data_IF_910760295220
#
_entry.id   IF_910760295220
#
_cell.length_a   1.000
_cell.length_b   1.000
_cell.length_c   1.000
_cell.angle_alpha   90.00
_cell.angle_beta   90.00
_cell.angle_gamma   90.00
#
_symmetry.space_group_name_H-M   'P 1'
#
loop_
_entity.id
_entity.type
_entity.pdbx_description
1 polymer ?
#
# COMPACT_ATOMS: atom_id res chain seq x y z
N UNK A 1 13.21 33.91 -6.15
CA UNK A 1 12.63 33.45 -5.28
C UNK A 1 12.91 31.88 -5.39
N UNK A 2 14.65 31.64 -5.11
CA UNK A 2 15.39 30.28 -5.42
C UNK A 2 14.54 29.21 -5.10
N UNK A 3 14.06 29.38 -3.80
CA UNK A 3 13.34 28.16 -3.13
C UNK A 3 12.63 27.39 -3.79
N UNK A 4 11.54 28.68 -4.21
CA UNK A 4 10.41 28.13 -5.34
C UNK A 4 10.54 27.71 -6.60
N UNK A 5 11.48 28.19 -7.17
CA UNK A 5 12.44 27.79 -8.23
C UNK A 5 12.47 26.38 -8.11
N UNK A 6 13.80 26.19 -7.11
CA UNK A 6 14.02 24.84 -7.39
C UNK A 6 12.57 23.66 -7.06
N UNK A 7 11.49 24.15 -6.18
CA UNK A 7 11.07 23.05 -5.99
C UNK A 7 9.48 23.24 -7.38
N UNK A 8 10.14 24.29 -8.08
CA UNK A 8 8.71 23.79 -9.12
C UNK A 8 9.56 22.78 -10.20
N UNK A 9 10.94 23.07 -10.15
CA UNK A 9 11.83 22.26 -11.26
C UNK A 9 11.62 20.46 -10.90
N UNK A 10 11.79 20.22 -9.06
CA UNK A 10 11.32 18.67 -8.86
C UNK A 10 10.35 18.38 -9.24
N UNK A 11 9.40 18.94 -8.48
CA UNK A 11 7.69 18.76 -9.00
C UNK A 11 7.84 18.31 -10.81
N UNK A 12 8.04 19.31 -11.48
CA UNK A 12 8.06 18.96 -12.77
C UNK A 12 8.69 17.41 -13.40
N UNK A 13 9.98 17.77 -12.68
CA UNK A 13 10.96 16.27 -13.00
C UNK A 13 10.39 15.06 -12.36
N UNK A 14 9.83 15.07 -11.37
CA UNK A 14 8.83 13.97 -10.93
C UNK A 14 7.48 13.72 -11.79
N UNK A 15 7.20 14.61 -12.09
CA UNK A 15 6.24 14.46 -13.39
C UNK A 15 6.39 13.40 -14.43
N UNK A 16 7.92 14.74 -14.92
CA UNK A 16 8.31 13.29 -15.86
C UNK A 16 8.60 12.32 -15.47
N UNK A 17 9.15 12.33 -14.05
CA UNK A 17 9.95 10.46 -13.76
C UNK A 17 8.43 9.62 -13.84
N UNK A 18 7.04 10.05 -13.23
CA UNK A 18 6.21 8.88 -13.05
C UNK A 18 6.01 8.40 -14.46
N UNK A 19 6.23 9.06 -15.63
CA UNK A 19 6.00 8.29 -17.38
C UNK A 19 6.98 7.08 -17.29
N UNK A 20 8.35 7.26 -16.64
CA UNK A 20 8.90 5.73 -16.68
C UNK A 20 8.81 4.98 -16.23
N UNK A 21 9.15 3.66 -17.04
CA UNK A 21 8.76 2.40 -16.04
C UNK A 21 9.67 1.96 -14.88
N UNK A 22 9.54 1.08 -13.74
CA UNK A 22 9.93 1.51 -12.72
C UNK A 22 9.87 2.40 -11.67
N UNK A 23 9.21 3.87 -12.07
CA UNK A 23 9.02 4.44 -10.80
C UNK A 23 8.43 4.39 -10.10
N UNK A 24 7.08 3.52 -9.85
CA UNK A 24 6.84 3.03 -8.60
C UNK A 24 7.16 2.26 -7.92
N UNK A 25 7.81 1.55 -8.33
CA UNK A 25 8.72 0.44 -7.51
C UNK A 25 9.74 1.04 -7.29
N UNK A 26 10.24 2.13 -7.92
CA UNK A 26 11.55 3.09 -7.19
C UNK A 26 11.08 4.00 -5.92
N UNK A 27 9.93 4.46 -6.06
CA UNK A 27 9.51 4.71 -4.97
C UNK A 27 8.77 4.09 -3.63
N UNK A 28 8.59 2.86 -4.16
CA UNK A 28 8.03 1.38 -3.27
C UNK A 28 9.40 1.64 -2.16
N UNK A 29 10.76 0.76 -3.22
CA UNK A 29 11.94 0.64 -2.52
C UNK A 29 12.31 1.61 -1.65
N UNK A 30 12.11 3.18 -2.43
CA UNK A 30 12.31 4.17 -0.93
C UNK A 30 11.62 4.21 0.27
N UNK A 31 10.60 4.21 0.38
CA UNK A 31 9.66 4.14 1.10
C UNK A 31 9.94 2.68 2.33
N UNK A 32 9.86 1.52 1.74
CA UNK A 32 10.28 0.43 2.81
C UNK A 32 12.01 0.51 3.42
N UNK A 33 12.87 1.58 2.70
CA UNK A 33 14.21 1.17 2.89
C UNK A 33 14.52 2.19 4.42
N UNK A 34 14.71 1.09 4.94
CA UNK A 34 15.02 2.23 6.83
C UNK A 34 16.15 2.57 6.84
N UNK A 35 16.99 2.82 5.83
CA UNK A 35 18.29 3.57 5.82
C UNK A 35 18.26 4.87 5.59
N UNK A 36 16.53 4.96 4.86
CA UNK A 36 16.68 6.38 4.01
C UNK A 36 16.03 7.49 5.25
N UNK A 37 16.45 8.55 5.10
CA UNK A 37 15.69 9.32 6.62
C UNK A 37 14.22 9.84 6.14
N UNK A 38 13.28 9.83 7.22
CA UNK A 38 12.01 9.32 7.70
C UNK A 38 11.24 10.54 6.19
N UNK A 39 11.96 11.89 6.23
CA UNK A 39 11.33 12.63 5.53
C UNK A 39 11.24 12.15 3.96
N UNK A 40 12.18 11.87 3.26
CA UNK A 40 12.17 10.99 2.01
C UNK A 40 11.42 9.72 2.04
N UNK A 41 11.13 8.89 3.21
CA UNK A 41 10.69 7.99 3.10
C UNK A 41 9.05 8.41 3.18
N UNK A 42 8.57 9.35 3.66
CA UNK A 42 7.56 10.04 3.81
C UNK A 42 6.78 10.44 2.49
N UNK A 43 7.99 11.40 1.73
CA UNK A 43 8.01 12.13 0.43
C UNK A 43 7.22 10.92 -0.77
N UNK A 44 8.05 9.86 -0.45
CA UNK A 44 7.95 8.92 -1.29
C UNK A 44 7.00 7.87 -1.70
N UNK A 45 6.54 7.83 0.00
CA UNK A 45 4.81 7.01 0.36
C UNK A 45 3.98 8.47 -0.03
N UNK A 46 3.90 9.09 -0.03
CA UNK A 46 2.86 9.86 -0.70
C UNK A 46 2.81 10.26 -2.18
N UNK A 47 4.03 10.39 -2.82
CA UNK A 47 4.38 10.08 -3.98
C UNK A 47 3.58 8.50 -5.06
N UNK A 48 3.66 7.50 -4.35
CA UNK A 48 3.45 6.41 -4.36
C UNK A 48 2.08 6.43 -4.94
N UNK A 49 1.05 6.72 -3.55
CA UNK A 49 -0.25 6.62 -3.51
C UNK A 49 -0.77 7.55 -4.75
N UNK A 50 -0.38 8.90 -4.85
CA UNK A 50 -0.63 9.17 -6.23
C UNK A 50 -0.20 8.60 -7.39
N UNK A 51 0.83 8.14 -7.40
CA UNK A 51 1.01 7.33 -8.65
C UNK A 51 0.41 6.19 -9.09
N UNK A 52 -0.18 5.77 -7.80
CA UNK A 52 -1.12 4.25 -8.18
C UNK A 52 -2.14 4.72 -8.52
N UNK A 53 -3.00 6.28 -7.94
CA UNK A 53 -4.00 6.30 -8.36
C UNK A 53 -4.04 7.29 -10.07
N UNK A 54 -2.99 7.63 -10.20
CA UNK A 54 -3.07 7.82 -11.71
C UNK A 54 -2.52 6.80 -12.59
N UNK A 55 -2.07 5.34 -12.45
CA UNK A 55 -1.43 4.81 -13.28
C UNK A 55 -1.91 3.31 -12.83
N UNK A 56 -2.70 3.07 -12.23
CA UNK A 56 -3.05 1.69 -11.92
C UNK A 56 -3.82 0.95 -12.64
N UNK A 57 -5.09 1.28 -12.40
CA UNK A 57 -5.99 1.05 -14.00
C UNK A 57 -6.38 2.34 -14.88
N UNK A 58 -6.77 2.06 -15.67
CA UNK A 58 -7.07 2.59 -17.03
C UNK A 58 -9.04 3.21 -16.53
N UNK A 59 -9.49 2.57 -15.95
CA UNK A 59 -10.74 2.96 -15.90
C UNK A 59 -11.04 4.05 -14.78
N UNK A 60 -9.89 4.63 -13.96
CA UNK A 60 -10.00 5.67 -13.05
C UNK A 60 -9.97 6.70 -13.46
N UNK A 61 -11.17 7.69 -13.31
CA UNK A 61 -11.15 8.60 -13.19
C UNK A 61 -9.88 9.94 -13.37
N UNK A 62 -9.12 9.63 -12.73
CA UNK A 62 -7.85 10.56 -13.16
C UNK A 62 -6.87 9.44 -13.59
N UNK A 63 -6.98 8.88 -14.60
CA UNK A 63 -6.03 7.72 -14.86
C UNK A 63 -5.15 8.77 -15.63
N UNK A 64 -3.44 8.55 -16.20
CA UNK A 64 -2.76 9.35 -16.97
C UNK A 64 -2.03 7.99 -17.49
N UNK A 65 -1.99 7.69 -18.55
CA UNK A 65 -1.32 7.21 -19.42
C UNK A 65 0.35 7.25 -19.22
N UNK A 66 0.98 5.55 -18.89
CA UNK A 66 1.11 4.65 -18.98
C UNK A 66 0.47 3.72 -17.96
N UNK A 67 -0.34 2.80 -18.05
CA UNK A 67 -0.68 1.72 -16.99
C UNK A 67 0.49 1.17 -17.22
N UNK A 68 0.57 1.09 -15.71
CA UNK A 68 1.74 -0.07 -14.54
C UNK A 68 2.00 -1.47 -15.44
N UNK A 69 2.96 -1.62 -15.83
CA UNK A 69 3.00 -3.31 -16.07
C UNK A 69 2.84 -3.97 -14.95
N UNK A 70 1.95 -5.13 -15.44
CA UNK A 70 2.37 -6.51 -15.06
C UNK A 70 3.42 -6.73 -13.80
N UNK A 71 3.88 -7.07 -13.99
CA UNK A 71 5.64 -7.29 -13.49
C UNK A 71 5.95 -6.10 -12.30
N UNK A 72 5.90 -4.75 -12.23
CA UNK A 72 6.18 -3.86 -12.03
C UNK A 72 4.75 -3.60 -11.04
N UNK A 73 3.34 -4.15 -11.26
CA UNK A 73 2.05 -4.06 -10.07
C UNK A 73 2.59 -5.19 -8.82
N UNK A 74 3.46 -6.41 -9.48
CA UNK A 74 3.75 -7.48 -8.62
C UNK A 74 5.01 -7.40 -7.77
N UNK A 75 6.15 -6.49 -8.28
CA UNK A 75 6.95 -5.80 -7.66
C UNK A 75 6.95 -5.07 -6.08
N UNK A 76 6.01 -4.22 -6.49
CA UNK A 76 5.38 -3.09 -5.49
C UNK A 76 4.27 -3.88 -4.42
N UNK A 77 3.53 -4.61 -4.87
CA UNK A 77 2.67 -5.34 -4.08
C UNK A 77 3.51 -6.07 -2.65
N UNK A 78 4.67 -7.17 -3.44
CA UNK A 78 5.42 -7.89 -2.71
C UNK A 78 6.11 -7.09 -1.39
N UNK A 79 6.74 -5.76 -2.08
CA UNK A 79 7.30 -4.68 -1.24
C UNK A 79 6.66 -4.14 -0.33
N UNK A 80 5.45 -4.07 -0.56
CA UNK A 80 4.79 -3.08 0.49
C UNK A 80 4.03 -4.09 1.09
N UNK A 81 3.61 -5.12 1.41
CA UNK A 81 2.70 -6.53 1.77
C UNK A 81 3.99 -6.59 3.06
N UNK A 82 5.36 -7.06 2.82
CA UNK A 82 6.30 -7.61 3.60
C UNK A 82 6.98 -6.23 4.20
N UNK A 83 6.26 -4.68 4.27
CA UNK A 83 6.57 -3.79 5.06
C UNK A 83 5.56 -3.32 5.93
N UNK A 84 4.69 -4.07 6.05
CA UNK A 84 3.71 -3.51 7.10
C UNK A 84 4.20 -3.70 8.18
N UNK A 85 5.07 -4.44 8.73
CA UNK A 85 5.55 -4.14 10.30
C UNK A 85 6.30 -3.20 10.47
N UNK A 86 7.04 -1.92 9.92
CA UNK A 86 7.42 -1.21 9.58
C UNK A 86 7.46 -0.27 11.31
N UNK A 87 8.54 -0.19 11.93
CA UNK A 87 9.02 0.71 13.46
C UNK A 87 8.09 1.62 13.47
N UNK A 88 8.61 2.17 12.44
CA UNK A 88 7.70 4.11 12.40
C UNK A 88 6.13 3.81 11.73
N UNK A 89 4.86 4.17 13.02
CA UNK A 89 3.53 4.14 12.40
C UNK A 89 3.21 5.09 11.27
N UNK A 90 3.73 5.97 11.03
CA UNK A 90 3.40 6.79 10.12
C UNK A 90 3.78 6.02 8.53
N UNK A 91 4.42 5.57 8.84
CA UNK A 91 5.27 4.74 7.31
C UNK A 91 4.28 3.82 7.45
N UNK A 92 4.16 3.15 8.12
CA UNK A 92 3.22 1.69 8.82
C UNK A 92 1.70 1.99 8.01
N UNK A 93 1.44 2.97 8.40
CA UNK A 93 -0.16 4.04 7.48
C UNK A 93 0.15 4.16 6.41
N UNK A 94 1.06 5.03 5.99
CA UNK A 94 1.16 5.08 4.51
C UNK A 94 1.28 4.17 3.56
N UNK A 95 2.06 2.97 4.35
CA UNK A 95 2.00 1.53 3.20
C UNK A 95 0.68 0.96 3.29
N UNK A 96 0.05 1.16 4.26
CA UNK A 96 -1.49 0.47 4.32
C UNK A 96 -2.37 1.47 3.40
N UNK A 97 -1.87 2.22 3.45
CA UNK A 97 -2.93 3.45 2.62
C UNK A 97 -2.84 2.70 1.24
N UNK A 98 -1.51 2.59 0.88
CA UNK A 98 -0.97 2.18 -0.47
C UNK A 98 -1.52 0.54 -1.18
N UNK A 99 -1.54 0.11 0.13
CA UNK A 99 -1.95 -1.43 -0.31
C UNK A 99 -3.21 -1.58 -0.06
N UNK A 100 -4.33 -0.63 0.40
CA UNK A 100 -5.81 -0.35 0.58
C UNK A 100 -6.42 0.14 -1.02
N UNK A 101 -5.11 1.21 -1.28
CA UNK A 101 -5.82 1.55 -2.90
C UNK A 101 -5.32 0.81 -3.99
N UNK A 102 -4.37 -0.33 -3.98
CA UNK A 102 -4.26 -0.93 -4.69
C UNK A 102 -5.06 -2.24 -4.78
N UNK A 103 -5.57 -2.92 -3.61
CA UNK A 103 -6.36 -3.59 -3.09
C UNK A 103 -8.15 -3.73 -3.64
N UNK A 104 -8.27 -2.63 -3.39
CA UNK A 104 -9.70 -1.82 -4.62
C UNK A 104 -10.12 -2.49 -5.60
N UNK A 105 -8.99 -2.60 -6.47
CA UNK A 105 -8.82 -2.47 -7.54
C UNK A 105 -7.94 -4.18 -7.77
N UNK A 106 -7.08 -4.95 -7.19
CA UNK A 106 -6.66 -6.28 -7.54
C UNK A 106 -7.13 -7.16 -6.93
N UNK A 107 -7.95 -7.27 -5.66
CA UNK A 107 -8.48 -7.56 -4.76
C UNK A 107 -9.71 -7.68 -5.08
N UNK A 108 -10.42 -9.27 -5.27
CA UNK A 108 -9.71 -10.35 -4.51
C UNK A 108 -8.83 -11.12 -5.84
N UNK A 109 -9.44 -11.03 -7.45
CA UNK A 109 -8.72 -11.82 -8.24
C UNK A 109 -7.17 -11.45 -8.89
N UNK A 110 -6.87 -10.76 -8.71
CA UNK A 110 -5.36 -10.59 -9.14
C UNK A 110 -4.54 -10.56 -8.14
N UNK A 111 -5.32 -10.36 -6.76
CA UNK A 111 -4.14 -10.06 -5.62
C UNK A 111 -4.41 -11.11 -4.19
N UNK A 112 -4.90 -12.58 -4.50
CA UNK A 112 -5.66 -13.55 -3.67
C UNK A 112 -4.96 -13.53 -2.15
N UNK A 113 -3.19 -13.36 -2.20
CA UNK A 113 -2.79 -13.44 -1.54
C UNK A 113 -2.90 -12.13 -0.31
N UNK A 114 -3.19 -11.53 -0.86
CA UNK A 114 -3.80 -9.88 0.54
C UNK A 114 -4.11 -10.20 1.66
N UNK A 115 -5.16 -10.67 1.81
CA UNK A 115 -6.04 -11.30 2.85
C UNK A 115 -5.11 -12.20 3.59
N UNK A 116 -4.64 -13.49 2.95
CA UNK A 116 -4.16 -14.25 3.75
C UNK A 116 -3.09 -14.27 4.36
N UNK A 117 -2.73 -13.07 3.90
CA UNK A 117 -1.24 -12.39 4.46
C UNK A 117 -1.61 -11.59 5.84
N UNK A 118 -2.45 -10.93 5.34
CA UNK A 118 -2.63 -9.49 6.57
C UNK A 118 -3.44 -10.35 7.90
N UNK A 119 -3.99 -11.78 7.86
CA UNK A 119 -4.64 -12.57 8.80
C UNK A 119 -3.45 -12.95 9.02
N UNK A 120 -2.08 -13.70 9.00
CA UNK A 120 -1.09 -14.05 9.26
C UNK A 120 -0.26 -13.06 10.25
N UNK A 121 -0.26 -11.94 9.41
CA UNK A 121 0.36 -11.28 10.44
C UNK A 121 -0.24 -10.65 11.59
N UNK A 122 -1.45 -10.49 11.40
CA UNK A 122 -2.43 -10.18 13.03
C UNK A 122 -2.30 -11.13 13.73
N UNK A 123 -2.00 -12.28 13.25
CA UNK A 123 -1.93 -14.04 13.73
C UNK A 123 -0.22 -14.21 14.52
N UNK A 124 0.20 -13.22 14.47
CA UNK A 124 1.50 -13.20 14.60
C UNK A 124 2.05 -12.16 16.25
N UNK A 125 1.81 -12.89 17.20
CA UNK A 125 1.68 -11.66 18.17
C UNK A 125 3.10 -11.70 18.84
N UNK A 126 4.04 -12.25 18.19
CA UNK A 126 4.94 -11.87 18.32
C UNK A 126 5.97 -11.13 17.75
N UNK A 127 5.13 -9.99 16.39
CA UNK A 127 5.17 -8.88 15.66
C UNK A 127 4.44 -7.83 15.89
N UNK A 128 4.60 -7.49 17.18
CA UNK A 128 3.52 -6.36 17.36
C UNK A 128 3.64 -5.08 16.21
N UNK A 129 4.57 -4.90 15.85
CA UNK A 129 4.32 -3.57 14.53
C UNK A 129 3.57 -4.01 13.02
N UNK A 130 3.93 -5.68 13.12
CA UNK A 130 3.10 -6.56 11.52
C UNK A 130 1.82 -6.82 11.94
N UNK A 131 1.48 -6.84 13.40
CA UNK A 131 -0.29 -6.77 14.14
C UNK A 131 -1.22 -5.62 13.60
N UNK A 132 -0.39 -4.81 14.21
CA UNK A 132 -1.03 -3.37 13.77
C UNK A 132 -0.81 -2.43 12.65
N UNK A 133 0.33 -3.35 11.58
CA UNK A 133 -0.08 -2.20 10.19
C UNK A 133 -0.97 -3.24 9.48
N UNK A 134 -1.13 -4.62 9.94
CA UNK A 134 -2.16 -5.42 9.51
C UNK A 134 -3.60 -5.16 9.44
N UNK A 135 -3.78 -4.89 10.74
CA UNK A 135 -5.22 -4.12 11.19
C UNK A 135 -5.62 -3.17 10.47
N UNK A 136 -4.61 -2.14 10.67
CA UNK A 136 -4.69 -0.98 9.95
C UNK A 136 -4.73 -0.60 8.36
N UNK A 137 -4.27 -1.62 7.84
CA UNK A 137 -4.22 -1.94 6.67
C UNK A 137 -5.97 -2.72 6.19
N UNK A 138 -6.18 -3.76 6.94
CA UNK A 138 -7.71 -4.17 6.56
C UNK A 138 -8.53 -3.20 7.19
N UNK A 139 -8.71 -2.24 8.13
CA UNK A 139 -9.47 -1.01 8.42
C UNK A 139 -9.38 0.05 6.97
N UNK A 140 -8.51 0.03 6.76
CA UNK A 140 -8.73 1.11 5.07
C UNK A 140 -8.91 0.47 4.10
N UNK A 141 -8.86 -1.04 3.65
CA UNK A 141 -9.12 -1.77 2.53
C UNK A 141 -10.83 -1.70 2.88
N UNK A 142 -11.33 -2.55 4.25
CA UNK A 142 -12.90 -2.34 4.63
C UNK A 142 -13.81 -0.86 4.46
N UNK A 143 -12.85 -0.09 4.40
CA UNK A 143 -13.87 1.41 4.20
C UNK A 143 -14.31 1.21 2.67
N UNK A 144 -13.51 0.99 2.06
CA UNK A 144 -13.25 1.41 0.86
C UNK A 144 -14.35 0.33 -0.13
N UNK A 145 -14.56 -0.98 0.62
CA UNK A 145 -15.25 -2.84 0.24
C UNK A 145 -16.42 -2.20 -0.20
N UNK A 146 -17.43 -2.76 -1.24
CA UNK A 146 -18.30 -2.69 -1.96
C UNK A 146 -19.23 -3.89 -1.64
N UNK A 147 -20.43 -3.96 -1.45
CA UNK A 147 -21.35 -4.61 -1.37
C UNK A 147 -21.14 -6.19 -1.72
N UNK A 148 -20.18 -5.82 -2.79
CA UNK A 148 -19.84 -7.64 -3.69
C UNK A 148 -18.95 -8.41 -3.04
N UNK A 149 -17.80 -7.21 -2.17
CA UNK A 149 -16.66 -7.82 -1.97
C UNK A 149 -17.11 -8.29 -0.46
N UNK A 150 -17.84 -7.57 0.16
CA UNK A 150 -17.94 -8.08 1.65
C UNK A 150 -18.54 -9.69 1.89
N UNK A 151 -19.04 -10.00 1.34
CA UNK A 151 -19.62 -11.74 1.20
C UNK A 151 -18.28 -12.42 0.97
N UNK A 152 -17.50 -11.66 0.13
CA UNK A 152 -16.29 -12.76 -0.26
C UNK A 152 -14.99 -12.78 1.41
N UNK A 153 -15.04 -11.37 1.91
CA UNK A 153 -14.19 -10.97 3.24
C UNK A 153 -14.69 -11.66 4.14
N UNK A 154 -15.57 -11.81 4.90
CA UNK A 154 -16.44 -12.44 5.85
C UNK A 154 -15.74 -13.81 6.14
N UNK A 155 -16.46 -14.77 5.58
CA UNK A 155 -16.01 -15.82 5.76
C UNK A 155 -14.34 -15.92 5.85
N UNK A 156 -13.23 -15.51 5.39
CA UNK A 156 -12.15 -15.52 5.60
C UNK A 156 -11.35 -14.67 6.90
N UNK A 157 -12.20 -13.79 6.92
CA UNK A 157 -11.88 -13.15 8.17
C UNK A 157 -12.57 -13.25 9.43
N UNK A 158 -14.00 -14.17 9.28
CA UNK A 158 -14.28 -13.91 10.73
C UNK A 158 -13.31 -15.39 11.82
N UNK A 159 -12.80 -16.13 10.99
CA UNK A 159 -12.28 -17.48 12.24
C UNK A 159 -10.82 -16.94 12.19
N UNK A 160 -10.35 -16.02 12.05
CA UNK A 160 -9.33 -15.21 12.49
C UNK A 160 -9.81 -14.10 13.95
N UNK A 161 -10.82 -13.74 13.68
CA UNK A 161 -11.40 -12.70 14.59
C UNK A 161 -12.17 -13.51 15.74
N UNK A 162 -13.00 -14.74 15.52
CA UNK A 162 -12.89 -15.08 16.13
C UNK A 162 -12.11 -15.90 16.93
N UNK A 163 -10.41 -16.42 16.58
CA UNK A 163 -9.61 -16.95 17.38
C UNK A 163 -8.90 -15.75 17.95
N UNK A 164 -8.90 -14.55 17.29
CA UNK A 164 -8.19 -13.54 18.46
C UNK A 164 -9.17 -12.86 19.56
N UNK A 165 -10.53 -12.82 19.62
CA UNK A 165 -11.71 -12.75 20.37
C UNK A 165 -11.81 -13.51 21.65
N UNK A 166 -11.74 -14.97 21.52
CA UNK A 166 -11.88 -16.18 21.97
C UNK A 166 -10.39 -16.97 22.83
N UNK A 167 -9.21 -16.07 22.51
CA UNK A 167 -8.19 -16.62 23.16
C UNK A 167 -8.58 -15.70 24.42
N UNK A 168 -8.09 -16.43 25.16
CA UNK A 168 -7.67 -15.91 26.92
C UNK A 168 -6.32 -14.58 26.95
N UNK A 169 -6.59 -13.96 28.00
CA UNK A 169 -5.79 -12.95 28.14
C UNK A 169 -4.59 -13.84 29.37
#
# INVERSE_FOLDING_TARGET
DTAREVRAFAEESLCQASLQPGYGAALTKVTVNKEVPFGLRQLAAVLLKQFIKQHWEEDEDNFVPPVVSASEKVVIRQLLLTSLDDSNGKIRTAIGMAVAAIGQNDWPEDWPELLPFLLKLIGDQSNGNGVRGALRCLALLSDDLDDTCIPKLVPELFPSLYRIISSPH
#
